data_IF_357512292469
#
_entry.id   IF_357512292469
#
_cell.length_a   1.000
_cell.length_b   1.000
_cell.length_c   1.000
_cell.angle_alpha   90.00
_cell.angle_beta   90.00
_cell.angle_gamma   90.00
#
_symmetry.space_group_name_H-M   'P 1'
#
loop_
_entity.id
_entity.type
_entity.pdbx_description
1 polymer ?
#
# COMPACT_ATOMS: atom_id res chain seq x y z
N UNK A 1 -16.69 -23.19 20.08
CA UNK A 1 -15.24 -22.98 19.78
C UNK A 1 -15.01 -21.86 18.44
N UNK A 2 -13.76 -21.81 18.79
CA UNK A 2 -13.15 -20.27 18.04
C UNK A 2 -13.46 -20.71 16.24
N UNK A 3 -14.30 -19.97 15.27
CA UNK A 3 -14.45 -19.95 14.23
C UNK A 3 -14.23 -18.79 13.46
N UNK A 4 -14.10 -18.42 12.40
CA UNK A 4 -14.00 -17.69 11.47
C UNK A 4 -15.24 -16.83 11.59
N UNK A 5 -16.44 -17.06 11.66
CA UNK A 5 -17.46 -16.28 11.23
C UNK A 5 -17.95 -15.86 12.60
N UNK A 6 -17.51 -16.37 13.97
CA UNK A 6 -17.12 -16.24 15.20
C UNK A 6 -16.52 -15.12 15.50
N UNK A 7 -15.48 -14.93 15.03
CA UNK A 7 -14.16 -14.35 15.13
C UNK A 7 -14.79 -13.01 14.23
N UNK A 8 -15.17 -12.92 13.46
CA UNK A 8 -15.75 -12.12 12.02
C UNK A 8 -16.82 -11.28 12.79
N UNK A 9 -17.26 -11.96 13.45
CA UNK A 9 -19.08 -10.68 14.30
C UNK A 9 -18.48 -10.67 16.00
N UNK A 10 -17.11 -11.01 16.16
CA UNK A 10 -16.93 -10.24 17.43
C UNK A 10 -15.75 -8.82 17.02
N UNK A 11 -14.85 -8.65 15.79
CA UNK A 11 -14.49 -8.11 15.15
C UNK A 11 -15.55 -6.81 14.18
N UNK A 12 -16.28 -7.07 14.41
CA UNK A 12 -17.92 -6.23 13.53
C UNK A 12 -18.11 -5.59 14.63
N UNK A 13 -18.39 -5.61 16.20
CA UNK A 13 -18.68 -4.92 17.66
C UNK A 13 -17.57 -3.63 17.41
N UNK A 14 -16.17 -4.38 17.20
CA UNK A 14 -15.26 -2.80 17.72
C UNK A 14 -15.35 -1.76 17.11
N UNK A 15 -15.12 -0.81 18.07
CA UNK A 15 -14.81 0.34 17.30
C UNK A 15 -13.51 0.39 15.65
N UNK A 16 -14.00 1.49 14.68
CA UNK A 16 -13.27 1.40 13.75
C UNK A 16 -11.60 1.44 14.43
N UNK A 17 -11.15 2.02 15.02
CA UNK A 17 -9.84 1.86 15.83
C UNK A 17 -9.28 0.85 15.90
N UNK A 18 -10.12 0.05 16.89
CA UNK A 18 -9.57 -1.02 17.19
C UNK A 18 -9.61 -1.94 16.10
N UNK A 19 -10.31 -2.02 15.21
CA UNK A 19 -10.78 -3.13 14.08
C UNK A 19 -9.74 -2.59 13.37
N UNK A 20 -8.90 -1.65 13.18
CA UNK A 20 -7.66 -1.49 12.34
C UNK A 20 -6.40 -1.98 13.38
N UNK A 21 -6.73 -1.74 14.42
CA UNK A 21 -5.47 -2.35 15.38
C UNK A 21 -5.30 -3.76 15.24
N UNK A 22 -6.85 -4.27 15.40
CA UNK A 22 -7.08 -5.86 15.47
C UNK A 22 -6.14 -6.57 13.91
N UNK A 23 -6.56 -5.65 12.69
CA UNK A 23 -5.97 -5.86 11.15
C UNK A 23 -4.70 -5.60 11.63
N UNK A 24 -3.76 -4.90 12.01
CA UNK A 24 -2.19 -4.85 11.68
C UNK A 24 -1.67 -5.85 12.71
N UNK A 25 -2.31 -6.15 13.74
CA UNK A 25 -2.06 -7.44 14.94
C UNK A 25 -1.99 -8.72 13.98
N UNK A 26 -3.39 -8.46 13.27
CA UNK A 26 -3.21 -9.85 12.72
C UNK A 26 -2.46 -10.40 11.88
N UNK A 27 -2.02 -9.28 10.67
CA UNK A 27 -0.94 -9.18 9.75
C UNK A 27 0.10 -9.42 10.00
N UNK A 28 1.03 -9.03 11.52
CA UNK A 28 2.08 -9.13 11.86
C UNK A 28 2.02 -10.57 12.61
N UNK A 29 0.95 -11.96 12.13
CA UNK A 29 1.21 -12.67 12.77
C UNK A 29 1.26 -13.84 11.19
N UNK A 30 1.11 -13.45 10.10
CA UNK A 30 1.23 -13.92 9.14
C UNK A 30 3.00 -14.05 8.49
N UNK A 31 3.30 -14.99 8.50
CA UNK A 31 4.96 -15.15 8.03
C UNK A 31 4.64 -14.25 6.57
N UNK A 32 6.01 -13.67 6.61
CA UNK A 32 6.03 -12.67 5.22
C UNK A 32 5.84 -13.38 3.94
N UNK A 33 4.74 -13.12 3.15
CA UNK A 33 4.16 -13.97 2.81
C UNK A 33 5.56 -14.52 1.25
N UNK A 34 5.57 -15.49 1.05
CA UNK A 34 6.98 -16.09 0.02
C UNK A 34 5.72 -15.65 -1.30
N UNK A 35 5.83 -14.83 -1.30
CA UNK A 35 4.66 -14.27 -3.02
C UNK A 35 4.92 -13.15 -2.80
N UNK A 36 5.39 -11.94 -2.24
CA UNK A 36 6.01 -10.90 -2.61
C UNK A 36 7.00 -10.35 -3.58
N UNK A 37 7.51 -11.55 -4.19
CA UNK A 37 8.39 -11.78 -5.44
C UNK A 37 7.67 -11.04 -6.81
N UNK A 38 7.61 -9.92 -7.18
CA UNK A 38 7.44 -8.72 -8.59
C UNK A 38 7.56 -10.16 -9.13
N UNK A 39 6.31 -10.21 -10.19
CA UNK A 39 6.45 -10.75 -11.55
C UNK A 39 7.58 -10.52 -12.00
N UNK A 40 8.40 -11.44 -12.96
CA UNK A 40 9.30 -11.44 -13.39
C UNK A 40 9.50 -10.03 -14.11
N UNK A 41 8.71 -9.92 -14.99
CA UNK A 41 8.33 -8.25 -15.94
C UNK A 41 8.78 -6.74 -15.28
N UNK A 42 7.95 -7.07 -14.03
CA UNK A 42 8.26 -5.95 -13.12
C UNK A 42 10.20 -5.83 -12.98
N UNK A 43 10.66 -6.82 -12.93
CA UNK A 43 12.11 -6.39 -12.19
C UNK A 43 12.69 -6.17 -13.49
N UNK A 44 12.64 -6.64 -15.11
CA UNK A 44 13.07 -6.19 -16.33
C UNK A 44 12.51 -4.43 -16.25
N UNK A 45 11.77 -4.30 -15.83
CA UNK A 45 11.17 -2.91 -16.12
C UNK A 45 11.54 -1.56 -14.97
N UNK A 46 11.68 -2.21 -13.83
CA UNK A 46 12.58 -1.58 -12.88
C UNK A 46 14.08 -1.32 -13.37
N UNK A 47 14.91 -2.08 -13.79
CA UNK A 47 16.31 -2.09 -14.14
C UNK A 47 16.53 -1.27 -15.13
N UNK A 48 15.14 -0.81 -16.20
CA UNK A 48 15.13 -0.39 -17.50
C UNK A 48 14.76 1.55 -17.11
N UNK A 49 14.02 1.09 -16.19
CA UNK A 49 13.80 2.71 -15.61
C UNK A 49 14.63 3.16 -14.87
N UNK A 50 15.64 2.34 -14.07
CA UNK A 50 16.98 2.57 -13.34
C UNK A 50 17.71 3.61 -14.07
N UNK A 51 17.77 2.37 -15.23
CA UNK A 51 19.14 2.54 -16.20
C UNK A 51 18.92 4.06 -16.85
N UNK A 52 17.61 4.36 -17.44
CA UNK A 52 16.95 5.34 -17.99
C UNK A 52 17.10 6.86 -17.08
N UNK A 53 17.36 6.70 -15.74
CA UNK A 53 17.56 7.52 -14.67
C UNK A 53 18.89 8.03 -14.77
N UNK A 54 19.71 7.27 -14.52
CA UNK A 54 21.00 7.16 -14.66
C UNK A 54 21.81 7.85 -15.84
N UNK A 55 20.87 7.52 -16.95
CA UNK A 55 21.43 7.67 -18.14
C UNK A 55 21.18 9.00 -17.96
N UNK A 56 20.33 10.16 -17.58
CA UNK A 56 19.57 11.29 -17.87
C UNK A 56 18.79 11.15 -18.99
N UNK A 57 18.30 10.03 -19.68
CA UNK A 57 17.09 9.86 -20.58
C UNK A 57 15.69 9.79 -19.89
N UNK A 58 15.44 9.43 -19.17
CA UNK A 58 14.30 9.42 -18.16
C UNK A 58 13.60 10.98 -18.11
N UNK A 59 12.73 11.32 -18.29
CA UNK A 59 11.73 12.51 -18.16
C UNK A 59 11.10 12.62 -16.66
N UNK A 60 11.98 13.52 -15.49
CA UNK A 60 11.70 13.24 -14.48
C UNK A 60 10.65 14.46 -13.77
N UNK A 61 9.84 14.01 -12.90
CA UNK A 61 8.71 15.45 -12.47
C UNK A 61 9.58 15.42 -10.42
N UNK A 62 9.91 16.85 -10.39
CA UNK A 62 10.01 17.14 -9.08
C UNK A 62 9.06 16.26 -8.04
N UNK A 63 9.52 16.36 -6.89
CA UNK A 63 9.00 15.44 -6.00
C UNK A 63 7.61 16.16 -5.25
N UNK A 64 8.50 17.50 -5.46
CA UNK A 64 7.62 19.13 -4.61
C UNK A 64 5.82 18.66 -5.69
N UNK A 65 6.35 19.04 -7.02
CA UNK A 65 5.10 18.39 -7.96
C UNK A 65 4.11 17.64 -7.29
N UNK A 66 5.06 16.41 -7.39
CA UNK A 66 3.94 14.98 -6.96
C UNK A 66 3.02 15.10 -6.07
N UNK A 67 4.04 15.41 -4.70
CA UNK A 67 3.41 15.59 -3.26
C UNK A 67 2.42 17.00 -3.34
N UNK A 68 2.74 17.92 -3.96
CA UNK A 68 1.44 18.79 -3.89
C UNK A 68 0.22 18.29 -4.58
N UNK A 69 0.14 17.60 -5.51
CA UNK A 69 -0.66 17.57 -6.72
C UNK A 69 -1.55 16.29 -5.41
N UNK A 70 -0.72 15.60 -5.09
CA UNK A 70 -0.98 14.20 -4.26
C UNK A 70 -2.24 15.25 -2.92
N UNK A 71 -1.70 16.12 -1.97
CA UNK A 71 -2.21 16.85 -1.59
C UNK A 71 -3.40 17.58 -1.76
N UNK A 72 -3.64 18.08 -2.82
CA UNK A 72 -4.93 18.70 -3.60
C UNK A 72 -5.80 17.45 -3.81
N UNK A 73 -5.55 16.13 -4.46
CA UNK A 73 -6.60 15.84 -4.61
C UNK A 73 -7.34 15.27 -3.53
N UNK A 74 -6.47 14.76 -2.32
CA UNK A 74 -6.97 14.17 -1.22
C UNK A 74 -8.24 15.25 -0.28
N UNK A 75 -7.46 17.06 -0.62
CA UNK A 75 -8.78 17.82 -0.09
C UNK A 75 -9.93 18.14 -1.12
N UNK A 76 -9.86 17.63 -2.77
CA UNK A 76 -11.31 17.68 -3.36
C UNK A 76 -11.46 16.07 -3.11
N UNK A 77 -11.01 15.24 -2.90
CA UNK A 77 -11.99 13.97 -2.06
C UNK A 77 -12.64 13.99 -0.88
N UNK A 78 -12.09 14.96 0.14
CA UNK A 78 -13.14 15.83 1.39
C UNK A 78 -14.19 16.37 1.13
N UNK A 79 -14.30 17.09 0.18
CA UNK A 79 -15.51 18.35 -0.22
C UNK A 79 -16.43 17.59 -1.14
N UNK A 80 -16.66 16.66 -1.41
CA UNK A 80 -17.49 16.03 -2.00
C UNK A 80 -18.11 14.90 -1.26
#
# INVERSE_FOLDING_TARGET
MVDFNSVLASAQQLTEEERVRLIDALCETLPEEPGSELHPEWKEELERRVAAIEDGTATLIPWETVRDEALERLKRSHDR
#
